data_IF_108082331889
#
_entry.id   IF_108082331889
#
_cell.length_a   1.000
_cell.length_b   1.000
_cell.length_c   1.000
_cell.angle_alpha   90.00
_cell.angle_beta   90.00
_cell.angle_gamma   90.00
#
_symmetry.space_group_name_H-M   'P 1'
#
loop_
_entity.id
_entity.type
_entity.pdbx_description
1 polymer ?
#
# COMPACT_ATOMS: atom_id res chain seq x y z
N UNK A 1 -15.15 -1.59 12.74
CA UNK A 1 -14.03 -1.52 11.80
C UNK A 1 -13.45 -2.69 11.15
N UNK A 2 -13.54 -2.17 9.57
CA UNK A 2 -13.48 -3.31 8.99
C UNK A 2 -11.72 -3.91 9.10
N UNK A 3 -11.48 -5.23 8.85
CA UNK A 3 -10.02 -5.68 9.73
C UNK A 3 -9.60 -6.43 8.36
N UNK A 4 -10.53 -6.31 6.96
CA UNK A 4 -10.09 -7.21 6.12
C UNK A 4 -9.67 -6.17 4.71
N UNK A 5 -8.60 -6.64 4.11
CA UNK A 5 -7.91 -5.91 2.81
C UNK A 5 -8.86 -6.67 1.58
N UNK A 6 -8.65 -5.91 0.58
CA UNK A 6 -9.06 -6.59 -0.87
C UNK A 6 -7.48 -6.97 -1.78
N UNK A 7 -7.89 -8.52 -2.13
CA UNK A 7 -6.68 -8.95 -2.79
C UNK A 7 -7.47 -9.63 -3.81
N UNK A 8 -7.46 -9.36 -4.59
CA UNK A 8 -7.78 -10.05 -6.36
C UNK A 8 -9.87 -9.81 -6.35
N UNK A 9 -10.49 -9.45 -5.81
CA UNK A 9 -11.74 -8.65 -5.27
C UNK A 9 -12.45 -9.70 -4.44
N UNK A 10 -11.27 -10.68 -3.46
CA UNK A 10 -11.68 -11.31 -2.25
C UNK A 10 -11.34 -10.40 -0.97
N UNK A 11 -11.71 -10.95 0.63
CA UNK A 11 -11.49 -10.08 1.39
C UNK A 11 -11.06 -10.96 2.21
N UNK A 12 -9.93 -10.75 2.72
CA UNK A 12 -8.42 -11.15 3.44
C UNK A 12 -8.72 -10.81 4.63
N UNK A 13 -8.95 -10.72 5.77
CA UNK A 13 -9.11 -10.10 7.47
C UNK A 13 -7.55 -10.73 7.69
N UNK A 14 -7.19 -9.78 8.16
CA UNK A 14 -5.47 -9.64 8.70
C UNK A 14 -5.89 -9.46 10.44
N UNK A 15 -6.95 -9.43 11.21
CA UNK A 15 -6.74 -8.96 12.62
C UNK A 15 -6.94 -7.66 13.16
N UNK A 16 -6.30 -6.45 11.89
CA UNK A 16 -6.57 -5.27 12.16
C UNK A 16 -7.02 -4.11 11.35
N UNK A 17 -7.60 -3.02 12.16
CA UNK A 17 -8.32 -2.34 11.64
C UNK A 17 -7.59 -1.67 10.13
N UNK A 18 -8.18 -1.29 9.27
CA UNK A 18 -8.27 -1.36 7.63
C UNK A 18 -9.36 -0.33 7.37
N UNK A 19 -8.91 0.99 6.81
CA UNK A 19 -9.69 1.90 5.85
C UNK A 19 -9.56 1.84 4.19
N UNK A 20 -10.06 0.99 3.67
CA UNK A 20 -9.92 0.64 2.72
C UNK A 20 -10.72 1.70 1.70
N UNK A 21 -9.77 2.16 0.25
CA UNK A 21 -9.67 3.33 -0.17
C UNK A 21 -11.88 3.48 -1.02
N UNK A 22 -12.28 2.73 -1.50
CA UNK A 22 -13.82 2.99 -1.74
C UNK A 22 -14.36 3.43 -0.54
N UNK A 23 -14.02 3.60 0.70
CA UNK A 23 -14.79 3.72 1.97
C UNK A 23 -14.35 4.98 1.95
N UNK A 24 -15.42 6.35 3.10
CA UNK A 24 -15.52 7.42 3.36
C UNK A 24 -14.07 7.50 4.18
N UNK A 25 -12.98 8.48 4.01
CA UNK A 25 -11.78 8.75 4.34
C UNK A 25 -10.88 7.60 3.92
N UNK A 26 -11.41 7.00 3.03
CA UNK A 26 -9.69 6.01 2.77
C UNK A 26 -9.28 7.15 1.25
N UNK A 27 -8.20 6.24 0.74
CA UNK A 27 -7.30 7.10 -0.04
C UNK A 27 -7.24 5.66 -1.52
N UNK A 28 -8.13 6.91 -2.75
CA UNK A 28 -7.87 5.55 -3.93
C UNK A 28 -6.36 5.75 -4.38
N UNK A 29 -5.87 4.59 -4.64
CA UNK A 29 -4.37 4.69 -5.65
C UNK A 29 -4.32 5.61 -6.48
N UNK A 30 -3.08 6.32 -6.42
CA UNK A 30 -3.48 7.51 -7.65
C UNK A 30 -3.02 6.84 -9.17
N UNK A 31 -1.84 5.79 -8.92
CA UNK A 31 -1.30 4.96 -9.95
C UNK A 31 -1.43 3.59 -10.45
N UNK A 32 -2.36 3.17 -9.97
CA UNK A 32 -2.39 1.86 -10.41
C UNK A 32 -2.15 0.98 -11.74
N UNK A 33 -2.03 -0.11 -11.93
CA UNK A 33 -1.31 -0.66 -13.10
C UNK A 33 -1.49 -2.21 -12.97
N UNK A 34 -1.88 -2.72 -14.72
CA UNK A 34 -1.70 -4.06 -14.44
C UNK A 34 -0.16 -4.75 -13.87
N UNK A 35 0.10 -5.73 -13.60
CA UNK A 35 1.01 -6.86 -13.47
C UNK A 35 1.45 -7.63 -14.53
N UNK A 36 2.25 -7.34 -15.60
CA UNK A 36 3.11 -8.15 -16.66
C UNK A 36 2.75 -10.08 -16.23
N UNK A 37 3.05 -9.85 -15.00
CA UNK A 37 2.81 -11.49 -14.21
C UNK A 37 1.56 -11.99 -14.35
N UNK A 38 0.56 -11.49 -14.25
CA UNK A 38 -0.91 -11.41 -14.43
C UNK A 38 -1.68 -11.57 -15.32
N UNK A 39 -2.34 -12.30 -15.90
CA UNK A 39 -3.65 -12.28 -17.13
C UNK A 39 -4.81 -12.15 -17.15
N UNK A 40 -5.51 -11.95 -15.45
CA UNK A 40 -6.86 -11.43 -15.60
C UNK A 40 -7.48 -10.58 -15.29
N UNK A 41 -6.61 -9.75 -16.46
CA UNK A 41 -6.81 -8.29 -16.86
C UNK A 41 -6.63 -7.90 -18.30
N UNK A 42 -7.29 -6.83 -18.49
CA UNK A 42 -6.36 -6.36 -19.83
C UNK A 42 -5.30 -5.95 -20.03
N UNK A 43 -4.49 -6.42 -21.52
CA UNK A 43 -2.93 -6.68 -21.22
C UNK A 43 -2.37 -4.95 -21.05
N UNK A 44 -3.25 -4.32 -22.18
CA UNK A 44 -3.21 -3.00 -22.67
C UNK A 44 -2.83 -2.02 -20.74
N UNK A 45 -3.55 -2.56 -19.86
CA UNK A 45 -3.29 -1.84 -18.57
C UNK A 45 -1.81 -2.23 -17.78
N UNK A 46 -0.81 -3.16 -18.46
CA UNK A 46 0.26 -3.23 -18.14
C UNK A 46 0.83 -2.25 -18.34
N UNK A 47 1.85 -1.77 -17.27
CA UNK A 47 2.40 -0.28 -17.37
C UNK A 47 2.17 0.84 -18.31
N UNK A 48 0.49 1.25 -18.48
CA UNK A 48 -0.25 1.84 -18.67
C UNK A 48 -0.06 3.29 -18.06
N UNK A 49 -0.56 4.35 -18.26
CA UNK A 49 -1.07 5.44 -17.53
C UNK A 49 -2.17 5.03 -16.89
N UNK A 50 -2.13 5.77 -15.45
CA UNK A 50 -4.39 5.64 -15.04
C UNK A 50 -5.34 5.39 -15.83
N UNK A 51 -6.35 4.31 -16.06
CA UNK A 51 -7.06 4.62 -16.98
C UNK A 51 -8.52 5.21 -16.07
N UNK A 52 -9.71 4.90 -16.72
CA UNK A 52 -10.80 5.33 -15.72
C UNK A 52 -10.86 3.77 -14.95
N UNK A 53 -11.69 4.11 -13.60
CA UNK A 53 -11.78 2.95 -12.86
C UNK A 53 -12.71 1.55 -13.28
N UNK A 54 -13.15 1.48 -14.17
CA UNK A 54 -13.82 1.01 -14.67
C UNK A 54 -13.03 -0.16 -15.60
N UNK A 55 -11.74 0.61 -16.30
CA UNK A 55 -11.01 -0.43 -16.82
C UNK A 55 -10.37 -1.85 -16.04
N UNK A 56 -10.34 -1.37 -14.94
CA UNK A 56 -9.74 -2.09 -14.19
C UNK A 56 -10.65 -3.07 -13.65
N UNK A 57 -10.81 -4.13 -14.33
CA UNK A 57 -11.97 -5.05 -13.67
C UNK A 57 -10.80 -6.69 -13.96
N UNK A 58 -11.17 -7.75 -12.89
CA UNK A 58 -10.57 -8.88 -13.10
C UNK A 58 -11.66 -10.09 -13.43
N UNK A 59 -11.01 -10.57 -14.55
CA UNK A 59 -11.85 -11.83 -15.26
C UNK A 59 -12.54 -13.16 -14.18
N UNK A 60 -11.35 -13.48 -13.86
CA UNK A 60 -11.51 -14.45 -12.95
C UNK A 60 -11.04 -14.21 -11.50
N UNK A 61 -11.40 -14.13 -10.55
CA UNK A 61 -11.08 -13.73 -9.19
C UNK A 61 -10.09 -15.05 -8.41
N UNK A 62 -10.93 -16.01 -8.72
CA UNK A 62 -9.82 -17.25 -8.39
C UNK A 62 -8.61 -17.48 -8.97
N UNK A 63 -8.41 -17.61 -10.50
CA UNK A 63 -7.31 -17.40 -10.94
C UNK A 63 -6.27 -16.24 -10.76
N UNK A 64 -6.79 -15.05 -10.63
CA UNK A 64 -5.80 -14.10 -10.13
C UNK A 64 -5.32 -14.26 -9.22
N UNK A 65 -5.86 -14.54 -7.59
CA UNK A 65 -5.49 -15.02 -6.44
C UNK A 65 -4.57 -15.90 -6.68
N UNK A 66 -4.21 -17.11 -7.67
CA UNK A 66 -3.24 -18.25 -7.64
C UNK A 66 -2.31 -17.22 -8.91
N UNK A 67 -2.34 -16.25 -9.34
CA UNK A 67 -1.45 -15.93 -10.33
C UNK A 67 -0.49 -15.22 -8.93
N UNK A 68 -1.31 -14.30 -8.28
CA UNK A 68 -0.83 -13.03 -7.09
C UNK A 68 -0.13 -13.77 -6.59
N UNK A 69 -0.10 -15.02 -5.73
CA UNK A 69 0.36 -15.55 -4.62
C UNK A 69 1.55 -16.31 -5.25
N UNK A 70 1.83 -16.29 -6.80
CA UNK A 70 3.13 -17.20 -7.41
C UNK A 70 4.15 -15.55 -7.93
N UNK A 71 3.36 -14.77 -7.80
CA UNK A 71 4.48 -14.06 -8.77
C UNK A 71 4.41 -12.55 -7.57
N UNK A 72 3.82 -12.54 -6.49
CA UNK A 72 4.32 -11.10 -5.41
C UNK A 72 4.32 -11.83 -4.44
N UNK A 73 5.96 -11.86 -4.02
CA UNK A 73 6.83 -12.62 -2.63
C UNK A 73 7.57 -11.43 -1.95
N UNK A 74 7.74 -9.88 -2.26
CA UNK A 74 8.46 -8.95 -1.56
C UNK A 74 7.22 -8.05 -0.80
N UNK A 75 7.51 -7.59 0.71
CA UNK A 75 6.77 -6.80 1.05
C UNK A 75 7.88 -5.70 1.43
N UNK A 76 7.45 -4.33 0.68
CA UNK A 76 8.31 -3.01 0.45
C UNK A 76 8.18 -2.08 1.87
N UNK A 77 8.81 -1.74 2.28
CA UNK A 77 8.54 -0.70 3.26
C UNK A 77 9.32 0.50 3.08
N UNK A 78 9.03 1.84 2.98
CA UNK A 78 9.10 3.06 2.54
C UNK A 78 8.94 4.24 4.00
N UNK A 79 9.93 4.70 4.63
CA UNK A 79 9.86 5.98 4.86
C UNK A 79 9.28 7.05 4.21
N UNK A 80 8.14 7.69 4.32
CA UNK A 80 7.38 8.31 3.39
C UNK A 80 8.00 9.89 3.35
N UNK A 81 8.75 10.30 4.70
CA UNK A 81 9.33 11.88 4.37
C UNK A 81 8.57 12.79 4.32
N UNK A 82 6.79 12.65 4.93
CA UNK A 82 5.46 12.92 4.80
C UNK A 82 5.08 13.32 6.40
N UNK A 83 4.38 14.19 6.62
CA UNK A 83 3.78 13.99 7.53
C UNK A 83 2.55 13.30 8.27
N UNK A 84 2.05 12.92 7.50
CA UNK A 84 0.69 11.68 7.42
C UNK A 84 0.75 11.41 5.86
N UNK A 85 -1.02 10.13 6.46
CA UNK A 85 -0.94 9.33 5.55
C UNK A 85 -1.46 9.87 4.25
N UNK A 86 -1.97 11.29 4.69
CA UNK A 86 -2.79 12.14 3.37
C UNK A 86 -1.82 12.95 2.69
N UNK A 87 -1.09 13.47 3.93
CA UNK A 87 0.54 14.35 2.80
C UNK A 87 0.61 13.44 1.96
N UNK A 88 1.54 11.97 2.10
CA UNK A 88 2.05 11.25 1.34
C UNK A 88 0.85 11.12 0.09
N UNK A 89 -0.50 11.10 0.29
CA UNK A 89 -1.44 10.64 -0.58
C UNK A 89 -1.42 11.86 -1.76
N UNK A 90 -1.40 13.25 -1.15
CA UNK A 90 -1.15 13.87 -2.16
C UNK A 90 0.26 14.19 -3.06
N UNK A 91 1.33 14.13 -2.46
CA UNK A 91 2.49 14.08 -3.12
C UNK A 91 2.63 12.82 -4.44
N UNK A 92 2.14 11.53 -3.66
CA UNK A 92 1.63 10.43 -4.65
C UNK A 92 1.05 10.44 -5.67
N UNK A 93 -0.55 11.36 -5.60
CA UNK A 93 -1.25 11.86 -6.77
C UNK A 93 -0.54 13.05 -7.66
N UNK A 94 0.30 13.78 -7.79
CA UNK A 94 1.12 14.73 -8.13
C UNK A 94 2.02 14.32 -8.67
N UNK A 95 2.42 13.18 -9.04
CA UNK A 95 2.94 12.40 -9.64
C UNK A 95 2.78 11.94 -11.08
N UNK A 96 3.30 11.17 -12.00
CA UNK A 96 2.72 10.46 -13.23
C UNK A 96 2.77 9.42 -13.05
N UNK A 97 3.28 8.67 -11.98
CA UNK A 97 3.26 7.33 -11.91
C UNK A 97 3.39 6.84 -10.99
N UNK A 98 3.55 7.02 -9.52
CA UNK A 98 3.55 6.60 -8.64
C UNK A 98 2.33 6.25 -7.77
N UNK A 99 2.46 5.17 -6.61
CA UNK A 99 1.40 4.75 -6.25
C UNK A 99 1.93 3.89 -4.94
N UNK A 100 1.29 3.51 -3.70
CA UNK A 100 1.59 2.66 -2.85
C UNK A 100 0.32 2.18 -2.81
N UNK A 101 0.18 0.59 -1.78
CA UNK A 101 -0.84 -0.31 -1.85
C UNK A 101 -1.73 0.20 -0.35
N UNK A 102 -0.68 0.18 0.48
CA UNK A 102 -0.62 0.53 1.83
C UNK A 102 -0.17 2.58 2.22
N UNK A 103 -0.86 3.15 3.06
CA UNK A 103 -0.32 3.93 3.90
C UNK A 103 -0.59 3.85 5.33
N UNK A 104 0.54 3.71 6.29
CA UNK A 104 0.49 3.29 7.56
C UNK A 104 0.56 5.06 8.18
N UNK A 105 -0.37 5.43 9.07
CA UNK A 105 -0.19 6.85 9.64
C UNK A 105 0.57 6.59 11.17
N UNK A 106 0.73 7.79 11.59
CA UNK A 106 1.83 7.76 13.00
C UNK A 106 0.64 7.53 13.61
N UNK A 107 -0.65 7.35 13.83
CA UNK A 107 -1.44 6.86 14.44
C UNK A 107 -1.68 5.25 14.60
N UNK A 108 -1.32 4.78 14.04
CA UNK A 108 -1.49 3.22 13.55
C UNK A 108 -2.41 3.06 12.49
N UNK A 109 -3.31 3.77 11.94
CA UNK A 109 -4.05 3.65 10.98
C UNK A 109 -3.49 3.11 9.57
N UNK A 110 -4.06 1.26 9.29
CA UNK A 110 -3.67 1.42 8.11
C UNK A 110 -5.06 1.64 6.99
N UNK A 111 -4.04 1.88 5.85
CA UNK A 111 -5.02 2.50 5.04
C UNK A 111 -4.72 1.67 3.67
N UNK A 112 -5.55 0.80 3.11
CA UNK A 112 -5.70 0.29 1.42
C UNK A 112 -5.55 0.80 0.27
N UNK A 113 -5.19 1.41 -0.35
CA UNK A 113 -5.61 2.64 -1.83
C UNK A 113 -6.01 1.60 -2.90
N UNK A 114 -5.78 0.29 -2.71
CA UNK A 114 -6.25 -0.57 -4.18
C UNK A 114 -6.13 -1.68 -4.00
N UNK A 115 -6.56 -2.59 -4.88
CA UNK A 115 -6.94 -4.15 -4.45
C UNK A 115 -5.25 -4.71 -4.60
N UNK A 116 -4.82 -5.73 -4.27
CA UNK A 116 -3.66 -6.23 -4.13
C UNK A 116 -3.37 -6.87 -5.96
N UNK A 117 -4.02 -7.04 -6.40
CA UNK A 117 -4.01 -7.67 -7.69
C UNK A 117 -3.49 -6.46 -8.56
N UNK A 118 -3.46 -5.10 -8.25
CA UNK A 118 -2.55 -4.62 -9.18
C UNK A 118 -1.26 -4.23 -8.23
N UNK A 119 -0.65 -3.73 -9.62
CA UNK A 119 0.65 -3.26 -8.76
C UNK A 119 0.93 -1.79 -8.87
N UNK A 120 1.66 -1.11 -8.13
CA UNK A 120 1.74 0.54 -8.00
C UNK A 120 3.66 0.10 -7.94
N UNK A 121 3.80 2.10 -7.95
CA UNK A 121 5.07 1.90 -8.63
C UNK A 121 6.06 2.86 -7.63
N UNK A 122 6.20 2.39 -6.71
CA UNK A 122 7.49 2.81 -5.60
C UNK A 122 8.65 1.85 -5.00
N UNK A 123 8.90 0.66 -5.80
CA UNK A 123 10.28 -0.10 -5.56
C UNK A 123 11.43 0.16 -6.22
N UNK A 124 12.44 -0.26 -5.24
CA UNK A 124 13.89 0.77 -6.07
C UNK A 124 13.79 -0.37 -7.72
N UNK A 125 14.22 0.47 -8.22
CA UNK A 125 14.36 -0.12 -9.77
C UNK A 125 15.86 -1.06 -10.27
N UNK A 126 16.14 -1.74 -9.36
CA UNK A 126 17.85 -2.61 -9.17
C UNK A 126 17.73 -3.33 -10.20
N UNK A 127 16.62 -4.00 -10.49
CA UNK A 127 16.11 -5.14 -11.72
C UNK A 127 15.10 -4.69 -12.73
N UNK A 128 14.72 -3.51 -12.60
CA UNK A 128 13.30 -2.79 -13.04
C UNK A 128 12.39 -3.64 -12.88
N UNK A 129 12.35 -4.67 -11.89
CA UNK A 129 11.12 -5.33 -11.87
C UNK A 129 10.47 -5.24 -10.50
N UNK A 130 11.01 -4.84 -9.11
CA UNK A 130 10.52 -4.25 -8.21
C UNK A 130 8.95 -4.59 -8.13
N UNK A 131 8.66 -3.54 -8.56
CA UNK A 131 6.94 -3.55 -8.98
C UNK A 131 6.16 -4.53 -9.22
N UNK A 132 6.91 -5.61 -10.35
CA UNK A 132 6.12 -6.41 -10.01
C UNK A 132 5.91 -7.54 -9.22
N UNK A 133 6.67 -7.72 -8.36
CA UNK A 133 6.53 -8.69 -7.14
C UNK A 133 6.19 -8.07 -5.91
N UNK A 134 6.23 -6.93 -5.97
CA UNK A 134 5.96 -6.82 -4.30
C UNK A 134 4.72 -5.69 -3.63
N UNK A 135 4.22 -5.90 -2.73
CA UNK A 135 3.83 -5.33 -2.04
C UNK A 135 3.95 -4.10 -1.12
N UNK A 136 3.30 -2.59 -1.26
CA UNK A 136 3.87 -1.52 -1.15
C UNK A 136 3.25 -1.02 0.15
N UNK A 137 4.50 -0.40 1.25
CA UNK A 137 3.23 0.33 2.45
C UNK A 137 4.20 1.52 2.45
N UNK A 138 3.79 2.27 2.32
CA UNK A 138 4.27 4.20 2.75
C UNK A 138 4.12 4.13 4.56
N UNK A 139 5.10 4.38 5.24
CA UNK A 139 4.88 4.83 6.68
C UNK A 139 5.21 5.76 7.10
N UNK A 140 3.98 6.32 7.82
CA UNK A 140 3.86 8.28 8.06
C UNK A 140 5.46 8.87 8.59
N UNK A 141 6.70 9.08 8.14
CA UNK A 141 7.35 9.51 9.19
C UNK A 141 8.36 10.57 8.69
N UNK A 142 8.06 11.71 10.05
CA UNK A 142 8.56 13.11 10.07
C UNK A 142 9.91 12.83 10.34
N UNK A 143 10.53 12.59 9.22
CA UNK A 143 12.48 12.48 10.16
C UNK A 143 13.27 13.22 9.92
N UNK A 144 12.95 13.99 8.69
CA UNK A 144 13.64 15.71 8.70
C UNK A 144 13.11 16.69 9.99
N UNK A 145 12.34 16.53 10.74
CA UNK A 145 12.07 17.40 12.14
C UNK A 145 12.44 16.65 12.98
N UNK A 146 13.19 15.18 12.61
CA UNK A 146 13.29 14.75 14.10
C UNK A 146 14.56 15.11 14.76
N UNK A 147 15.02 16.43 15.16
CA UNK A 147 16.18 16.19 15.85
C UNK A 147 16.66 15.76 16.84
N UNK A 148 17.78 15.10 16.95
CA UNK A 148 18.29 13.91 18.08
C UNK A 148 17.72 14.04 19.43
N UNK A 149 17.35 15.03 20.32
CA UNK A 149 16.85 15.33 21.36
C UNK A 149 15.76 15.42 21.74
N UNK A 150 15.25 15.26 20.56
CA UNK A 150 13.21 15.08 21.00
C UNK A 150 12.75 13.89 21.01
N UNK A 151 13.87 12.61 20.73
CA UNK A 151 13.28 11.18 20.74
C UNK A 151 13.40 10.53 22.30
N UNK A 152 12.52 11.51 23.07
CA UNK A 152 12.48 10.97 24.20
C UNK A 152 12.01 9.98 24.86
N UNK A 153 10.87 9.60 23.40
CA UNK A 153 10.53 8.13 23.46
C UNK A 153 11.30 7.30 23.99
N UNK A 154 12.53 7.13 24.20
CA UNK A 154 13.55 5.98 24.05
C UNK A 154 14.30 5.87 25.47
N UNK A 155 13.94 6.55 26.16
CA UNK A 155 13.95 6.96 27.65
C UNK A 155 12.87 6.12 28.58
N UNK A 156 12.05 4.92 28.43
CA UNK A 156 11.02 4.86 28.93
C UNK A 156 12.02 4.13 29.69
N UNK A 157 12.15 4.36 31.56
CA UNK A 157 12.81 3.26 32.52
C UNK A 157 11.95 2.16 32.91
N UNK A 158 10.76 1.92 32.19
CA UNK A 158 9.99 0.55 32.37
C UNK A 158 9.04 0.18 31.30
N UNK A 159 8.93 -0.81 31.29
CA UNK A 159 7.94 -1.61 30.20
C UNK A 159 6.67 -0.72 30.31
N UNK A 160 6.36 -0.01 29.15
CA UNK A 160 4.85 0.59 29.21
C UNK A 160 3.72 -0.46 28.96
N UNK A 161 4.16 -1.19 28.13
CA UNK A 161 3.20 -2.25 27.27
C UNK A 161 2.91 -3.70 28.15
N UNK A 162 2.84 -3.62 29.30
CA UNK A 162 2.23 -4.90 30.39
C UNK A 162 1.42 -4.09 30.94
N UNK A 163 0.02 -4.38 30.46
CA UNK A 163 -1.11 -4.93 31.68
C UNK A 163 -0.63 -5.59 32.18
N UNK A 164 -0.80 -5.10 33.52
CA UNK A 164 -0.89 -6.07 35.04
C UNK A 164 -2.66 -6.97 34.85
N UNK A 165 -1.80 -8.47 34.68
CA UNK A 165 -3.14 -9.07 34.99
C UNK A 165 -3.77 -9.20 36.47
#
# INVERSE_FOLDING_TARGET
MNQSIAACGQTVDIGAPVVPWHQPGGFACPHPRGRLACSQHSPDLNNAPTQPASAYTIQDLTAAYSELVQSVYQLILHYDVCYCSYHCHEILKDSTFKGSHFYLDLDGTLYQTCDLYWKTNTAPADDGMGNERAVHVEIANLSWQALKDESSLYHVPRNVYRQVR
#
